data_IF_243980140758
#
_entry.id   IF_243980140758
#
_cell.length_a   1.000
_cell.length_b   1.000
_cell.length_c   1.000
_cell.angle_alpha   90.00
_cell.angle_beta   90.00
_cell.angle_gamma   90.00
#
_symmetry.space_group_name_H-M   'P 1'
#
loop_
_entity.id
_entity.type
_entity.pdbx_description
1 polymer ?
#
# COMPACT_ATOMS: atom_id res chain seq x y z
N UNK A 1 -0.17 2.75 15.52
CA UNK A 1 -0.75 1.64 13.99
C UNK A 1 0.58 1.51 13.42
N UNK A 2 1.01 0.15 13.83
CA UNK A 2 2.25 -0.94 13.65
C UNK A 2 1.79 -1.78 12.72
N UNK A 3 1.86 -1.64 11.47
CA UNK A 3 1.45 -3.04 10.75
C UNK A 3 2.72 -3.36 9.89
N UNK A 4 3.78 -3.04 10.80
CA UNK A 4 5.03 -3.32 9.93
C UNK A 4 5.63 -4.07 11.33
N UNK A 5 6.24 -5.68 11.11
CA UNK A 5 6.72 -6.37 12.16
C UNK A 5 7.33 -5.25 13.11
N UNK A 6 7.45 -5.47 14.34
CA UNK A 6 7.77 -5.16 15.69
C UNK A 6 9.63 -4.65 15.22
N UNK A 7 9.77 -6.30 15.06
CA UNK A 7 10.69 -6.73 14.75
C UNK A 7 11.87 -6.95 13.15
N UNK A 8 12.15 -6.14 12.62
CA UNK A 8 12.98 -6.62 11.42
C UNK A 8 13.65 -7.80 11.10
N UNK A 9 12.78 -8.58 10.19
CA UNK A 9 13.49 -9.72 9.55
C UNK A 9 14.25 -9.54 8.65
N UNK A 10 15.21 -10.63 8.04
CA UNK A 10 16.04 -10.50 6.47
C UNK A 10 14.83 -10.17 5.61
N UNK A 11 15.50 -9.41 4.90
CA UNK A 11 14.30 -8.77 3.84
C UNK A 11 14.59 -9.91 2.58
N UNK A 12 13.55 -10.48 1.90
CA UNK A 12 14.46 -11.56 0.69
C UNK A 12 15.06 -11.03 -0.63
N UNK A 13 14.86 -9.84 -0.57
CA UNK A 13 15.51 -8.80 -1.62
C UNK A 13 17.19 -8.91 -1.51
N UNK A 14 18.01 -9.40 -0.12
CA UNK A 14 18.98 -9.57 0.14
C UNK A 14 19.58 -7.93 0.25
N UNK A 15 18.88 -7.05 0.44
CA UNK A 15 19.20 -5.46 0.79
C UNK A 15 19.13 -4.69 2.34
N UNK A 16 18.73 -5.78 2.99
CA UNK A 16 18.40 -5.54 4.68
C UNK A 16 17.24 -5.66 5.09
N UNK A 17 16.87 -5.26 6.22
CA UNK A 17 15.89 -5.91 6.51
C UNK A 17 14.53 -5.10 6.84
N UNK A 18 13.21 -6.07 6.68
CA UNK A 18 12.03 -5.56 6.51
C UNK A 18 11.24 -4.14 7.40
N UNK A 19 12.45 -3.13 7.54
CA UNK A 19 11.90 -1.87 8.33
C UNK A 19 10.75 -1.31 7.31
N UNK A 20 9.92 -0.35 8.07
CA UNK A 20 9.54 0.42 6.95
C UNK A 20 9.97 1.55 6.31
N UNK A 21 11.33 1.61 6.07
CA UNK A 21 12.53 2.61 5.64
C UNK A 21 12.69 1.85 4.21
N UNK A 22 13.20 0.62 4.69
CA UNK A 22 13.57 -0.55 3.89
C UNK A 22 12.88 -0.60 2.57
N UNK A 23 11.23 -0.88 3.14
CA UNK A 23 10.00 -0.97 2.23
C UNK A 23 9.89 0.23 0.89
N UNK A 24 9.57 1.28 1.62
CA UNK A 24 9.78 2.02 0.64
C UNK A 24 10.78 2.18 -0.77
N UNK A 25 12.03 1.56 0.00
CA UNK A 25 12.61 1.50 -1.87
C UNK A 25 12.85 -0.11 -1.42
N UNK A 26 12.21 -0.93 -1.54
CA UNK A 26 12.81 -2.09 -2.03
C UNK A 26 12.52 -2.76 -3.07
N UNK A 27 13.02 -3.46 -3.83
CA UNK A 27 13.05 -3.52 -5.22
C UNK A 27 11.92 -4.82 -5.92
N UNK A 28 11.37 -5.46 -4.62
CA UNK A 28 10.57 -6.25 -4.44
C UNK A 28 8.89 -5.31 -4.96
N UNK A 29 8.80 -4.46 -4.41
CA UNK A 29 7.84 -3.42 -4.51
C UNK A 29 7.95 -3.13 -6.10
N UNK A 30 6.55 -3.46 -7.16
CA UNK A 30 7.06 -2.69 -8.16
C UNK A 30 6.93 -0.55 -8.36
N UNK A 31 8.20 -0.29 -8.77
CA UNK A 31 8.31 1.01 -9.20
C UNK A 31 7.18 1.62 -9.59
N UNK A 32 6.61 1.25 -10.15
CA UNK A 32 5.17 1.61 -11.42
C UNK A 32 4.05 2.16 -10.20
N UNK A 33 4.03 1.12 -9.35
CA UNK A 33 2.68 1.69 -8.23
C UNK A 33 3.28 2.87 -7.28
N UNK A 34 4.43 3.21 -6.80
CA UNK A 34 4.58 4.47 -6.57
C UNK A 34 4.21 5.96 -7.09
N UNK A 35 4.36 5.61 -8.94
CA UNK A 35 4.49 6.51 -9.51
C UNK A 35 2.31 6.64 -9.46
N UNK A 36 1.72 5.82 -9.76
CA UNK A 36 0.64 5.98 -9.35
C UNK A 36 -0.16 6.64 -7.89
N UNK A 37 0.41 7.11 -6.84
CA UNK A 37 0.37 7.77 -5.77
C UNK A 37 0.50 9.26 -5.50
N UNK A 38 0.22 10.09 -4.65
CA UNK A 38 0.14 11.01 -4.84
C UNK A 38 1.74 11.66 -4.46
N UNK A 39 2.37 12.55 -4.69
CA UNK A 39 3.50 12.91 -3.78
C UNK A 39 4.04 13.55 -2.65
N UNK A 40 4.40 13.66 -1.60
CA UNK A 40 4.02 14.49 -0.44
C UNK A 40 5.17 15.82 -0.89
N UNK A 41 4.61 16.57 -0.54
CA UNK A 41 5.43 17.75 -0.27
C UNK A 41 6.80 17.65 -0.22
N UNK A 42 7.85 18.32 -0.46
CA UNK A 42 8.98 19.02 0.42
C UNK A 42 9.12 18.67 1.75
N UNK A 43 8.40 19.68 2.63
CA UNK A 43 7.89 19.91 4.41
C UNK A 43 7.48 19.11 4.44
N UNK A 44 6.75 18.16 4.03
CA UNK A 44 6.32 16.46 5.02
C UNK A 44 7.49 15.75 5.34
N UNK A 45 7.24 15.41 6.21
CA UNK A 45 8.53 14.60 7.28
C UNK A 45 7.96 13.57 8.02
N UNK A 46 8.16 12.58 6.77
CA UNK A 46 7.46 10.87 7.04
C UNK A 46 8.00 10.15 5.81
N UNK A 47 7.55 8.85 6.00
CA UNK A 47 7.37 8.06 4.56
C UNK A 47 6.22 8.23 3.57
N UNK A 48 6.48 8.25 2.71
CA UNK A 48 5.49 8.28 1.61
C UNK A 48 4.07 7.88 1.41
N UNK A 49 4.26 6.48 2.38
CA UNK A 49 3.27 5.71 2.44
C UNK A 49 2.26 6.62 3.62
N UNK A 50 3.23 6.89 4.58
CA UNK A 50 2.36 7.43 5.86
C UNK A 50 1.25 8.88 5.12
N UNK A 51 2.30 9.54 4.01
CA UNK A 51 1.26 11.05 3.91
C UNK A 51 0.18 10.49 2.66
N UNK A 52 0.40 9.63 1.91
CA UNK A 52 -0.95 8.03 1.58
C UNK A 52 -2.18 7.80 2.31
N UNK A 53 -1.36 7.74 3.16
CA UNK A 53 -2.60 6.96 4.32
C UNK A 53 -3.25 7.88 4.90
N UNK A 54 -2.68 9.13 4.87
CA UNK A 54 -3.72 10.20 5.83
C UNK A 54 -4.22 11.49 4.69
N UNK A 55 -4.19 10.89 3.42
CA UNK A 55 -4.86 11.58 2.23
C UNK A 55 -6.36 10.29 2.51
N UNK A 56 -6.59 9.13 2.98
CA UNK A 56 -7.49 8.50 2.87
C UNK A 56 -8.83 9.26 3.11
N UNK A 57 -9.83 9.07 2.45
CA UNK A 57 -11.51 9.79 2.84
C UNK A 57 -11.69 8.65 4.52
N UNK A 58 -11.67 9.34 5.43
CA UNK A 58 -12.43 9.14 6.67
C UNK A 58 -13.96 8.46 6.58
N UNK A 59 -14.64 8.91 5.73
CA UNK A 59 -15.93 8.48 5.66
C UNK A 59 -15.98 7.04 4.36
N UNK A 60 -16.54 5.98 4.99
CA UNK A 60 -16.65 4.78 4.06
C UNK A 60 -17.62 5.37 2.91
N UNK A 61 -18.37 6.42 2.77
CA UNK A 61 -19.28 6.70 1.91
C UNK A 61 -18.90 7.84 0.44
N UNK A 62 -17.51 8.09 0.88
CA UNK A 62 -16.45 8.59 0.14
C UNK A 62 -16.17 7.98 -1.21
N UNK A 63 -16.00 8.75 -2.37
CA UNK A 63 -15.58 8.35 -3.54
C UNK A 63 -14.00 7.54 -3.28
N UNK A 64 -13.71 5.85 -3.56
CA UNK A 64 -12.86 5.79 -3.94
C UNK A 64 -11.24 6.60 -4.54
N UNK A 65 -10.53 7.19 -4.02
CA UNK A 65 -9.44 7.41 -4.78
C UNK A 65 -9.19 6.86 -5.51
N UNK A 66 -8.57 7.75 -7.06
CA UNK A 66 -7.86 6.88 -8.25
C UNK A 66 -6.49 5.92 -7.65
N UNK A 67 -5.70 6.36 -6.49
CA UNK A 67 -4.32 6.16 -6.57
C UNK A 67 -5.09 4.69 -5.12
N UNK A 68 -6.22 4.64 -5.41
CA UNK A 68 -6.27 3.16 -4.02
C UNK A 68 -6.27 1.95 -4.35
N UNK A 69 -5.96 2.07 -5.58
CA UNK A 69 -5.89 -0.04 -6.26
C UNK A 69 -4.12 -0.16 -5.80
N UNK A 70 -3.01 1.21 -6.73
CA UNK A 70 -2.45 1.18 -6.40
C UNK A 70 -1.45 1.33 -4.91
N UNK A 71 -2.20 1.78 -4.34
CA UNK A 71 -2.01 1.79 -2.63
C UNK A 71 -1.83 0.26 -2.02
N UNK A 72 -3.66 -0.42 -2.33
CA UNK A 72 -3.33 -1.74 -1.60
C UNK A 72 -2.58 -2.65 -2.50
N UNK A 73 -2.16 -2.45 -3.94
CA UNK A 73 -0.59 -3.31 -3.85
C UNK A 73 0.07 -3.02 -3.58
N UNK A 74 0.47 -1.80 -3.37
CA UNK A 74 1.94 -1.66 -2.44
C UNK A 74 1.84 -2.79 -1.04
N UNK A 75 0.72 -2.59 -0.33
CA UNK A 75 0.46 -2.37 1.21
C UNK A 75 0.40 -4.02 0.81
N UNK A 76 -0.01 -4.99 -0.05
CA UNK A 76 -0.40 -6.38 -0.02
C UNK A 76 1.30 -6.64 -0.51
N UNK A 77 2.32 -5.71 -1.25
CA UNK A 77 3.93 -6.57 -1.73
C UNK A 77 4.45 -6.52 0.09
N UNK A 78 3.70 -5.02 0.85
CA UNK A 78 5.01 -5.23 2.05
C UNK A 78 4.52 -6.41 3.14
N UNK A 79 3.06 -6.81 3.17
CA UNK A 79 2.70 -8.00 3.71
C UNK A 79 3.19 -9.17 3.10
N UNK A 80 3.35 -9.04 2.13
CA UNK A 80 4.08 -10.51 1.56
C UNK A 80 5.64 -10.40 1.65
N UNK A 81 6.27 -9.06 2.01
CA UNK A 81 7.56 -9.02 2.24
C UNK A 81 7.74 -9.47 3.27
N UNK A 82 7.19 -8.98 4.36
CA UNK A 82 6.83 -9.22 6.15
C UNK A 82 6.63 -10.92 6.62
N UNK A 83 5.69 -11.45 5.98
CA UNK A 83 5.31 -12.60 5.94
C UNK A 83 5.06 -13.75 4.76
N UNK A 84 6.26 -14.06 4.37
CA UNK A 84 6.20 -15.01 3.40
C UNK A 84 5.81 -15.85 3.42
N UNK A 85 5.54 -16.59 4.49
CA UNK A 85 4.65 -18.05 4.67
C UNK A 85 3.63 -18.09 4.55
N UNK A 86 2.58 -16.53 4.94
CA UNK A 86 1.27 -16.40 4.14
C UNK A 86 1.00 -16.73 3.07
N UNK A 87 -0.12 -18.11 2.49
CA UNK A 87 -0.86 -17.90 1.68
C UNK A 87 -1.84 -16.78 0.81
N UNK A 88 -1.69 -16.06 0.01
CA UNK A 88 -2.55 -15.10 -0.56
C UNK A 88 -3.47 -15.68 -1.46
N UNK A 89 -4.99 -15.22 -1.59
CA UNK A 89 -5.51 -15.82 -2.62
C UNK A 89 -5.25 -14.73 -3.63
N UNK A 90 -5.20 -15.55 -4.75
CA UNK A 90 -5.38 -14.55 -6.58
C UNK A 90 -5.96 -14.40 -7.14
N UNK A 91 -7.29 -14.41 -6.32
CA UNK A 91 -8.97 -14.16 -7.12
C UNK A 91 -9.08 -12.98 -6.90
N UNK A 92 -8.49 -11.90 -6.02
CA UNK A 92 -9.14 -10.78 -6.77
C UNK A 92 -7.73 -10.19 -6.42
N UNK A 93 -7.74 -8.44 -7.31
CA UNK A 93 -7.12 -7.54 -7.17
C UNK A 93 -7.05 -6.58 -5.85
N UNK A 94 -6.18 -6.60 -5.07
CA UNK A 94 -6.29 -5.61 -3.64
C UNK A 94 -7.27 -4.39 -3.82
N UNK A 95 -8.03 -3.92 -2.80
CA UNK A 95 -8.53 -2.91 -3.11
C UNK A 95 -9.29 -2.87 -3.65
N UNK A 96 -10.36 -3.99 -4.88
CA UNK A 96 -10.95 -4.24 -6.11
C UNK A 96 -12.13 -3.98 -5.49
N UNK A 97 -12.50 -4.15 -4.19
CA UNK A 97 -13.71 -4.17 -3.58
C UNK A 97 -14.65 -2.77 -3.15
N UNK A 98 -13.26 -2.01 -2.72
CA UNK A 98 -14.41 -0.58 -2.89
C UNK A 98 -14.08 0.23 -4.26
N UNK A 99 -13.35 -0.35 -5.38
CA UNK A 99 -13.25 0.03 -6.84
C UNK A 99 -15.29 -0.42 -7.04
N UNK A 100 -15.13 -1.41 -7.58
CA UNK A 100 -16.49 -2.17 -7.68
C UNK A 100 -17.81 -1.60 -6.82
N UNK A 101 -17.66 -0.88 -5.43
CA UNK A 101 -18.76 -0.46 -5.07
C UNK A 101 -19.05 1.31 -5.43
N UNK A 102 -17.58 2.00 -5.60
CA UNK A 102 -17.96 2.96 -5.94
C UNK A 102 -18.11 3.63 -7.79
N UNK A 103 -18.51 2.38 -8.29
CA UNK A 103 -18.74 2.19 -9.52
C UNK A 103 -20.43 1.94 -9.44
N UNK A 104 -20.37 0.83 -8.61
CA UNK A 104 -21.93 0.59 -8.47
C UNK A 104 -22.81 1.75 -7.66
N UNK A 105 -22.27 2.64 -7.37
CA UNK A 105 -23.36 3.91 -7.40
C UNK A 105 -23.40 5.14 -7.63
N UNK A 106 -22.91 4.60 -9.11
CA UNK A 106 -23.25 6.29 -10.51
C UNK A 106 -24.21 5.52 -11.30
N UNK A 107 -25.10 4.49 -10.83
CA UNK A 107 -26.02 4.05 -11.42
C UNK A 107 -27.29 4.40 -11.35
N UNK A 108 -27.59 5.50 -10.37
CA UNK A 108 -28.65 6.06 -9.98
C UNK A 108 -28.88 7.43 -10.08
#
# INVERSE_FOLDING_TARGET
>A
MGWIPGKPSPCSCGFGNTSRAHLMVCPLVPSALWCCLPVPPTSFVGHHIDYVLNLLPVAASARCPPYWSALCQILCHFDKICHPDIKYNSATLPGQVWIDKSFATNDH
#
